data_IF_370225528924
#
_entry.id   IF_370225528924
#
_cell.length_a   1.000
_cell.length_b   1.000
_cell.length_c   1.000
_cell.angle_alpha   90.00
_cell.angle_beta   90.00
_cell.angle_gamma   90.00
#
_symmetry.space_group_name_H-M   'P 1'
#
loop_
_entity.id
_entity.type
_entity.pdbx_description
1 polymer ?
#
# COMPACT_ATOMS: atom_id res chain seq x y z
N UNK A 1 14.14 5.28 10.67
CA UNK A 1 13.30 5.13 9.47
C UNK A 1 12.18 4.17 10.03
N UNK A 2 11.08 4.04 9.56
CA UNK A 2 10.11 3.31 9.41
C UNK A 2 9.76 2.90 8.19
N UNK A 3 9.91 1.62 8.16
CA UNK A 3 9.32 0.39 7.11
C UNK A 3 8.03 0.28 6.93
N UNK A 4 7.15 0.53 5.72
CA UNK A 4 5.78 -0.06 5.95
C UNK A 4 5.56 -1.23 4.48
N UNK A 5 5.07 -2.35 5.05
CA UNK A 5 4.86 -3.36 4.13
C UNK A 5 3.04 -3.48 4.38
N UNK A 6 2.31 -2.60 3.01
CA UNK A 6 0.45 -2.54 3.53
C UNK A 6 0.77 -3.81 2.70
N UNK A 7 -0.46 -4.81 2.87
CA UNK A 7 -0.59 -6.44 1.93
C UNK A 7 -1.89 -5.66 1.35
N UNK A 8 -2.61 -5.87 0.58
CA UNK A 8 -3.99 -5.29 0.40
C UNK A 8 -4.46 -6.43 -0.76
N UNK A 9 -5.25 -7.58 -0.49
CA UNK A 9 -6.19 -8.97 -1.23
C UNK A 9 -7.64 -7.62 -1.57
N UNK A 10 -7.61 -7.99 -2.96
CA UNK A 10 -8.76 -7.70 -3.66
C UNK A 10 -10.16 -8.87 -3.55
N UNK A 11 -11.06 -8.48 -3.67
CA UNK A 11 -11.77 -9.05 -4.28
C UNK A 11 -11.23 -9.71 -5.28
N UNK A 12 -12.28 -11.08 -6.07
CA UNK A 12 -11.46 -11.56 -7.20
C UNK A 12 -11.60 -10.62 -8.60
N UNK A 13 -10.68 -10.12 -9.10
CA UNK A 13 -10.72 -9.52 -10.62
C UNK A 13 -10.66 -7.79 -10.02
N UNK A 14 -10.64 -7.18 -8.90
CA UNK A 14 -10.75 -6.32 -8.37
C UNK A 14 -9.32 -5.12 -8.14
N UNK A 15 -8.46 -5.93 -8.22
CA UNK A 15 -7.25 -5.19 -7.93
C UNK A 15 -6.87 -3.89 -8.78
N UNK A 16 -7.05 -3.92 -10.52
CA UNK A 16 -6.84 -3.12 -11.06
C UNK A 16 -7.30 -1.92 -10.48
N UNK A 17 -8.92 -2.26 -10.18
CA UNK A 17 -9.85 -0.78 -9.69
C UNK A 17 -8.92 -0.21 -8.70
N UNK A 18 -8.78 -0.96 -7.54
CA UNK A 18 -8.05 -0.54 -6.04
C UNK A 18 -6.36 0.08 -6.54
N UNK A 19 -5.71 -0.41 -7.77
CA UNK A 19 -4.76 0.30 -8.38
C UNK A 19 -5.14 1.68 -8.61
N UNK A 20 -5.90 1.69 -9.72
CA UNK A 20 -6.29 2.77 -10.23
C UNK A 20 -6.54 4.14 -9.45
N UNK A 21 -7.28 3.86 -8.12
CA UNK A 21 -7.32 5.00 -7.31
C UNK A 21 -6.30 4.78 -6.22
N UNK A 22 -5.29 4.33 -6.18
CA UNK A 22 -4.07 4.19 -5.01
C UNK A 22 -3.10 5.68 -6.16
N UNK A 23 -3.10 4.99 -7.78
CA UNK A 23 -2.50 5.71 -8.48
C UNK A 23 -2.84 7.21 -8.25
N UNK A 24 -4.27 7.56 -8.24
CA UNK A 24 -4.55 8.68 -8.42
C UNK A 24 -4.60 9.64 -6.65
N UNK A 25 -4.23 8.69 -5.66
CA UNK A 25 -3.95 9.15 -4.37
C UNK A 25 -1.77 9.44 -4.15
N UNK A 26 -1.42 9.08 -5.01
CA UNK A 26 -0.08 8.60 -4.45
C UNK A 26 0.38 9.59 -4.22
N UNK A 27 -0.01 10.83 -5.61
CA UNK A 27 1.09 12.56 -5.09
C UNK A 27 0.23 13.04 -3.87
N UNK A 28 -0.44 12.82 -3.59
CA UNK A 28 -0.96 13.57 -2.33
C UNK A 28 -0.71 12.59 -0.82
N UNK A 29 0.14 11.44 -1.18
CA UNK A 29 0.79 10.73 0.12
C UNK A 29 2.12 11.19 -0.26
N UNK A 30 3.17 10.96 -1.64
CA UNK A 30 4.16 11.40 -1.71
C UNK A 30 4.74 12.75 -1.14
N UNK A 31 3.67 13.86 -1.03
CA UNK A 31 3.76 15.31 -0.73
C UNK A 31 3.87 15.33 0.57
N UNK A 32 3.55 14.27 1.55
CA UNK A 32 2.79 14.01 2.92
C UNK A 32 3.97 14.45 3.76
N UNK A 33 4.36 15.55 4.85
CA UNK A 33 5.97 15.66 5.63
C UNK A 33 6.21 13.79 5.81
N UNK A 34 7.41 13.79 5.76
CA UNK A 34 7.69 12.63 6.49
C UNK A 34 8.02 11.22 5.27
N UNK A 35 7.28 11.54 3.93
CA UNK A 35 7.07 10.52 3.52
C UNK A 35 8.76 10.47 2.59
N UNK A 36 8.81 9.52 2.61
CA UNK A 36 10.41 8.88 1.92
C UNK A 36 10.37 7.98 1.15
N UNK A 37 9.11 7.20 1.03
CA UNK A 37 9.02 6.04 -0.43
C UNK A 37 7.56 5.56 -0.02
N UNK A 38 7.03 5.62 -1.20
CA UNK A 38 5.55 5.03 -1.15
C UNK A 38 5.36 4.59 -2.56
N UNK A 39 5.53 2.92 -2.59
CA UNK A 39 5.25 2.57 -4.38
C UNK A 39 4.41 1.38 -3.95
N UNK A 40 3.42 0.78 -5.19
CA UNK A 40 2.55 -0.25 -5.29
C UNK A 40 3.21 -1.18 -5.82
N UNK A 41 3.58 -2.32 -5.43
CA UNK A 41 4.30 -3.51 -6.33
C UNK A 41 3.20 -4.55 -6.08
N UNK A 42 3.52 -5.62 -7.40
CA UNK A 42 2.89 -7.25 -7.55
C UNK A 42 3.95 -7.91 -8.00
N UNK A 43 3.61 -9.16 -7.89
CA UNK A 43 4.12 -10.30 -7.96
C UNK A 43 4.86 -10.27 -10.00
N UNK A 44 6.96 -10.62 -9.63
CA UNK A 44 6.98 -10.31 -10.70
C UNK A 44 6.43 -11.79 -12.03
N UNK A 45 6.04 -11.19 -12.82
CA UNK A 45 5.21 -11.85 -14.20
C UNK A 45 6.09 -13.52 -14.52
N UNK A 46 7.00 -13.49 -14.65
CA UNK A 46 7.91 -14.52 -14.56
C UNK A 46 9.14 -14.73 -13.93
N UNK A 47 8.73 -14.57 -12.55
CA UNK A 47 9.83 -14.89 -11.50
C UNK A 47 10.25 -16.57 -11.43
N UNK A 48 11.65 -16.77 -11.20
CA UNK A 48 11.91 -18.32 -10.77
C UNK A 48 11.42 -19.17 -10.00
N UNK A 49 11.18 -20.17 -10.31
CA UNK A 49 10.53 -21.24 -9.33
C UNK A 49 11.14 -21.29 -8.10
N UNK A 50 10.35 -21.55 -7.42
CA UNK A 50 10.92 -21.74 -5.49
C UNK A 50 10.34 -19.88 -5.21
N UNK A 51 10.18 -18.99 -5.94
CA UNK A 51 9.79 -17.69 -4.63
C UNK A 51 7.93 -17.95 -4.58
N UNK A 52 7.84 -17.78 -3.39
CA UNK A 52 6.62 -17.26 -2.95
C UNK A 52 5.79 -16.30 -3.39
N UNK A 53 4.46 -16.47 -3.64
CA UNK A 53 3.78 -15.52 -4.53
C UNK A 53 2.79 -14.86 -3.88
N UNK A 54 2.36 -13.61 -4.00
CA UNK A 54 0.79 -13.08 -3.23
C UNK A 54 -0.16 -13.39 -4.78
N UNK A 55 -0.33 -13.85 -5.27
CA UNK A 55 -1.11 -13.65 -6.65
C UNK A 55 -2.04 -12.47 -7.05
N UNK A 56 -2.70 -12.37 -8.11
CA UNK A 56 -3.31 -12.17 -9.48
C UNK A 56 -4.17 -10.72 -8.63
N UNK A 57 -5.20 -11.00 -7.50
CA UNK A 57 -5.67 -10.35 -6.66
C UNK A 57 -4.65 -9.19 -5.38
N UNK A 58 -3.82 -9.62 -5.23
CA UNK A 58 -3.08 -9.07 -4.45
C UNK A 58 -2.04 -8.08 -4.66
N UNK A 59 -1.98 -6.94 -4.17
CA UNK A 59 -0.35 -6.02 -4.24
C UNK A 59 0.65 -5.35 -2.77
N UNK A 60 1.01 -4.65 -3.24
CA UNK A 60 1.84 -4.52 -1.94
C UNK A 60 2.65 -3.18 -1.91
N UNK A 61 2.21 -2.45 -0.49
CA UNK A 61 2.53 -0.95 -0.76
C UNK A 61 3.14 -1.05 -0.03
N UNK A 62 4.89 -0.48 -0.96
CA UNK A 62 6.00 -0.68 0.05
C UNK A 62 6.39 1.00 0.57
N UNK A 63 6.41 1.14 1.95
CA UNK A 63 6.81 2.35 2.03
C UNK A 63 7.98 2.93 2.95
N UNK A 64 8.36 4.04 3.21
CA UNK A 64 9.35 4.39 3.95
C UNK A 64 8.84 6.17 4.81
N UNK A 65 9.07 5.45 6.21
CA UNK A 65 8.73 7.01 6.94
C UNK A 65 9.53 7.61 7.71
N UNK A 66 9.70 8.83 7.95
CA UNK A 66 10.76 9.20 8.71
C UNK A 66 10.93 9.08 9.98
N UNK A 67 9.62 8.87 10.73
CA UNK A 67 9.20 8.85 12.00
C UNK A 67 7.84 8.26 11.86
N UNK A 68 7.35 7.13 13.29
CA UNK A 68 6.37 6.86 13.29
C UNK A 68 4.77 8.12 13.07
N UNK A 69 5.35 9.12 13.97
CA UNK A 69 4.68 10.25 13.75
C UNK A 69 4.11 10.71 12.49
N UNK A 70 5.07 10.89 11.76
CA UNK A 70 4.45 11.13 10.28
C UNK A 70 3.56 9.86 10.00
N UNK A 71 4.40 8.86 10.21
CA UNK A 71 3.14 7.09 9.50
C UNK A 71 1.63 7.96 10.49
N UNK A 72 1.43 8.03 11.27
CA UNK A 72 0.87 8.32 12.30
C UNK A 72 -0.08 9.25 11.53
N UNK A 73 0.78 10.80 11.20
CA UNK A 73 -0.10 11.33 10.63
C UNK A 73 -0.57 11.65 9.03
N UNK A 74 -0.13 10.37 8.58
CA UNK A 74 -0.55 9.40 7.19
C UNK A 74 -1.90 9.45 7.39
N UNK A 75 -2.07 8.33 8.09
CA UNK A 75 -3.08 7.23 8.71
C UNK A 75 -4.19 8.10 8.92
N UNK A 76 -4.49 9.33 9.37
CA UNK A 76 -5.58 9.60 9.54
C UNK A 76 -5.43 11.54 8.48
N UNK A 77 -4.90 11.42 7.69
CA UNK A 77 -4.71 12.48 6.40
C UNK A 77 -6.50 12.47 5.61
N UNK A 78 -7.10 13.46 5.49
CA UNK A 78 -8.31 13.39 5.13
C UNK A 78 -8.18 12.75 3.61
N UNK A 79 -6.94 12.39 2.74
CA UNK A 79 -6.73 12.10 1.45
C UNK A 79 -6.86 10.57 1.86
N UNK A 80 -6.29 9.89 2.78
CA UNK A 80 -6.46 8.87 3.24
C UNK A 80 -7.43 8.17 3.50
N UNK A 81 -8.65 8.85 4.40
CA UNK A 81 -10.15 8.84 4.40
C UNK A 81 -10.95 8.43 3.40
N UNK A 82 -10.78 9.26 2.31
CA UNK A 82 -11.49 9.61 1.24
C UNK A 82 -10.88 8.04 0.09
N UNK A 83 -9.78 8.21 0.30
CA UNK A 83 -9.40 6.58 -0.58
C UNK A 83 -9.92 5.34 0.20
N UNK A 84 -9.91 5.32 2.05
CA UNK A 84 -10.57 4.17 2.08
C UNK A 84 -11.84 3.77 2.17
N UNK A 85 -12.90 4.95 1.97
CA UNK A 85 -13.49 4.64 1.74
C UNK A 85 -14.20 4.60 0.23
N UNK A 86 -13.07 5.04 -0.59
CA UNK A 86 -13.77 4.88 -2.32
C UNK A 86 -13.33 3.20 -2.27
N UNK A 87 -11.82 2.63 -1.74
CA UNK A 87 -11.44 1.13 -2.13
C UNK A 87 -12.32 0.20 -1.17
N UNK A 88 -13.02 0.75 -0.23
CA UNK A 88 -13.39 -0.65 0.49
C UNK A 88 -14.50 -1.73 -0.18
N UNK A 89 -15.31 -1.28 -1.20
CA UNK A 89 -16.00 -2.32 -1.49
C UNK A 89 -15.79 -3.48 -2.77
N UNK A 90 -13.92 -2.91 -3.09
CA UNK A 90 -13.30 -4.21 -3.50
C UNK A 90 -12.52 -4.27 -2.93
N UNK A 91 -12.32 -4.36 -1.52
CA UNK A 91 -11.23 -5.09 -0.83
C UNK A 91 -11.82 -6.12 0.28
N UNK A 92 -11.06 -7.35 -0.06
CA UNK A 92 -11.32 -8.57 0.45
C UNK A 92 -10.32 -8.71 1.85
N UNK A 93 -9.41 -8.43 2.19
CA UNK A 93 -7.96 -7.87 3.31
C UNK A 93 -7.02 -6.87 3.29
N UNK A 94 -6.72 -6.72 4.38
CA UNK A 94 -5.35 -5.68 4.09
C UNK A 94 -4.85 -6.00 5.52
N UNK A 95 -3.66 -6.11 5.26
CA UNK A 95 -2.38 -6.21 6.67
C UNK A 95 -1.33 -5.31 6.63
N UNK A 96 -1.55 -4.42 7.23
CA UNK A 96 -0.34 -3.62 7.42
C UNK A 96 0.67 -3.43 8.49
N UNK A 97 1.92 -4.00 8.12
CA UNK A 97 3.19 -4.24 8.77
C UNK A 97 3.84 -2.84 9.21
N UNK A 98 4.51 -2.64 10.02
CA UNK A 98 4.83 -1.41 10.75
C UNK A 98 6.22 -1.79 11.11
N UNK A 99 7.64 -1.40 10.75
CA UNK A 99 8.73 -2.43 10.54
C UNK A 99 9.95 -1.39 10.82
N UNK A 100 11.00 -1.76 11.41
CA UNK A 100 12.23 -0.64 12.25
C UNK A 100 13.25 -1.90 11.43
N UNK A 101 14.67 -1.35 11.39
CA UNK A 101 16.06 -1.73 11.12
C UNK A 101 15.90 -2.62 12.19
N UNK A 102 16.43 -3.79 12.08
CA UNK A 102 16.89 -4.98 13.29
C UNK A 102 18.22 -4.63 14.18
#
# INVERSE_FOLDING_TARGET
MIHVLAIITALPGMRDRILEAWRANADAVRAEDGCLAYDAVVDVRDAAPGFARFGTDTFVVVEKWASVEALQAHAVAPHMKAYAAKVREWTANRAIHVLEPA
#
